data_IF_996899547748
#
_entry.id   IF_996899547748
#
_cell.length_a   1.000
_cell.length_b   1.000
_cell.length_c   1.000
_cell.angle_alpha   90.00
_cell.angle_beta   90.00
_cell.angle_gamma   90.00
#
_symmetry.space_group_name_H-M   'P 1'
#
loop_
_entity.id
_entity.type
_entity.pdbx_description
1 polymer ?
#
# COMPACT_ATOMS: atom_id res chain seq x y z
N UNK A 1 -13.49 1.42 16.11
CA UNK A 1 -12.67 0.48 16.85
C UNK A 1 -11.06 1.08 16.51
N UNK A 2 -9.68 1.73 17.39
CA UNK A 2 -8.60 1.67 17.25
C UNK A 2 -7.45 0.14 16.85
N UNK A 3 -7.45 -0.21 16.36
CA UNK A 3 -7.13 -1.13 15.98
C UNK A 3 -5.59 -0.23 14.96
N UNK A 4 -4.74 -0.02 15.93
CA UNK A 4 -3.59 0.57 15.75
C UNK A 4 -2.61 -0.85 15.36
N UNK A 5 -2.61 -0.88 14.00
CA UNK A 5 -1.84 -2.09 14.06
C UNK A 5 -0.30 -1.97 14.51
N UNK A 6 -0.22 -3.02 15.36
CA UNK A 6 1.08 -3.30 16.05
C UNK A 6 2.04 -4.46 15.20
N UNK A 7 1.93 -3.73 13.63
CA UNK A 7 3.33 -3.93 12.96
C UNK A 7 4.29 -3.16 12.78
N UNK A 8 5.39 -3.81 12.86
CA UNK A 8 6.74 -3.51 12.96
C UNK A 8 7.34 -3.74 11.72
N UNK A 9 8.66 -2.78 11.04
CA UNK A 9 8.91 -3.19 9.57
C UNK A 9 10.41 -3.69 9.59
N UNK A 10 10.94 -4.55 9.61
CA UNK A 10 12.19 -5.12 9.17
C UNK A 10 13.08 -5.25 7.83
N UNK A 11 14.24 -5.16 8.31
CA UNK A 11 15.40 -5.32 6.65
C UNK A 11 15.65 -6.66 7.01
N UNK A 12 15.64 -7.50 6.15
CA UNK A 12 16.17 -8.82 5.86
C UNK A 12 16.48 -8.98 4.48
N UNK A 13 17.84 -9.44 5.06
CA UNK A 13 18.12 -10.07 3.78
C UNK A 13 17.62 -11.61 3.00
N UNK A 14 17.58 -11.37 1.51
CA UNK A 14 16.59 -12.32 0.67
C UNK A 14 17.05 -13.89 0.99
N UNK A 15 18.10 -13.88 1.08
CA UNK A 15 18.75 -15.23 1.93
C UNK A 15 17.77 -15.36 2.87
N UNK A 16 17.40 -14.69 3.92
CA UNK A 16 17.03 -15.29 4.97
C UNK A 16 15.17 -15.33 5.34
N UNK A 17 14.56 -14.33 4.11
CA UNK A 17 13.38 -14.39 4.22
C UNK A 17 12.63 -16.24 3.94
N UNK A 18 13.06 -17.13 3.72
CA UNK A 18 12.03 -18.18 3.97
C UNK A 18 12.31 -19.08 5.21
N UNK A 19 13.58 -18.71 6.10
CA UNK A 19 13.43 -18.73 7.16
C UNK A 19 12.39 -17.84 8.30
N UNK A 20 12.71 -16.69 7.84
CA UNK A 20 11.42 -15.95 8.44
C UNK A 20 9.67 -16.30 8.55
N UNK A 21 9.96 -16.38 7.35
CA UNK A 21 8.83 -16.75 6.53
C UNK A 21 7.86 -18.19 7.21
N UNK A 22 8.95 -19.10 7.78
CA UNK A 22 8.65 -20.20 8.54
C UNK A 22 8.19 -20.08 9.85
N UNK A 23 8.96 -19.11 10.45
CA UNK A 23 9.33 -18.77 11.91
C UNK A 23 7.67 -18.08 12.24
N UNK A 24 7.69 -17.19 11.24
CA UNK A 24 5.95 -16.01 10.92
C UNK A 24 4.49 -16.98 11.05
N UNK A 25 4.69 -17.86 10.31
CA UNK A 25 3.64 -19.37 9.84
C UNK A 25 3.58 -19.57 11.47
N UNK A 26 4.35 -20.35 12.10
CA UNK A 26 4.78 -21.34 13.52
C UNK A 26 3.88 -19.80 14.19
N UNK A 27 4.67 -18.40 14.97
CA UNK A 27 3.75 -17.86 15.69
C UNK A 27 2.88 -17.27 14.73
N UNK A 28 1.50 -17.94 14.11
CA UNK A 28 0.20 -17.13 13.29
C UNK A 28 0.66 -15.40 12.97
N UNK A 29 1.92 -15.16 12.60
CA UNK A 29 2.08 -13.79 12.25
C UNK A 29 1.63 -13.70 11.09
N UNK A 30 1.09 -12.33 10.33
CA UNK A 30 1.06 -12.17 9.18
C UNK A 30 2.23 -11.21 8.85
N UNK A 31 2.73 -11.54 7.63
CA UNK A 31 3.68 -10.98 6.93
C UNK A 31 3.57 -10.19 6.00
N UNK A 32 3.64 -9.36 5.40
CA UNK A 32 3.73 -8.82 3.94
C UNK A 32 5.13 -7.56 3.87
N UNK A 33 5.32 -8.36 2.80
CA UNK A 33 6.44 -7.25 1.94
C UNK A 33 5.91 -5.99 1.51
N UNK A 34 6.92 -5.05 1.29
CA UNK A 34 6.77 -4.04 0.23
C UNK A 34 6.05 -3.97 -1.01
N UNK A 35 6.64 -5.30 -1.87
CA UNK A 35 5.39 -5.56 -3.11
C UNK A 35 4.68 -6.27 -2.90
N UNK A 36 4.28 -6.97 -2.20
CA UNK A 36 2.75 -7.63 -1.69
C UNK A 36 1.91 -6.23 -1.21
N UNK A 37 2.22 -5.41 -0.79
CA UNK A 37 1.56 -3.90 -0.03
C UNK A 37 1.43 -3.08 -0.95
N UNK A 38 2.51 -2.78 -2.29
CA UNK A 38 2.23 -2.37 -3.19
C UNK A 38 1.19 -2.86 -4.06
N UNK A 39 1.52 -4.49 -4.57
CA UNK A 39 0.18 -5.16 -5.06
C UNK A 39 -1.21 -4.90 -4.75
N UNK A 40 -1.24 -4.47 -3.14
CA UNK A 40 -3.03 -4.33 -2.76
C UNK A 40 -2.88 -2.86 -2.32
N UNK A 41 -2.50 -1.72 -3.35
CA UNK A 41 -2.58 -0.54 -3.11
C UNK A 41 -3.29 -0.66 -4.80
N UNK A 42 -2.47 -0.71 -5.53
CA UNK A 42 -2.75 -1.10 -6.92
C UNK A 42 -4.05 -1.98 -7.39
N UNK A 43 -4.48 -2.91 -6.71
CA UNK A 43 -6.03 -3.28 -6.62
C UNK A 43 -6.62 -2.54 -5.84
N UNK A 44 -6.51 -1.76 -5.21
CA UNK A 44 -7.55 -1.42 -4.44
C UNK A 44 -7.81 0.07 -5.42
N UNK A 45 -7.12 0.25 -6.01
CA UNK A 45 -7.50 1.54 -6.55
C UNK A 45 -9.05 1.76 -7.69
N UNK A 46 -9.46 2.15 -7.22
CA UNK A 46 -10.97 2.74 -8.37
C UNK A 46 -10.82 2.26 -9.87
N UNK A 47 -10.83 1.53 -10.28
CA UNK A 47 -11.10 1.03 -11.74
C UNK A 47 -11.94 2.34 -12.85
N UNK A 48 -13.09 2.76 -12.21
CA UNK A 48 -14.19 3.54 -12.60
C UNK A 48 -14.54 4.86 -11.61
N UNK A 49 -13.70 5.78 -12.40
CA UNK A 49 -13.56 6.84 -11.62
C UNK A 49 -14.62 7.67 -12.49
N UNK A 50 -15.58 8.30 -11.97
CA UNK A 50 -16.71 9.04 -12.78
C UNK A 50 -15.90 10.61 -12.54
N UNK A 51 -14.71 11.05 -13.12
CA UNK A 51 -14.00 11.90 -12.57
C UNK A 51 -14.19 12.38 -14.42
N UNK A 52 -15.56 13.39 -14.68
CA UNK A 52 -15.05 14.17 -15.95
C UNK A 52 -13.43 14.92 -16.46
N UNK A 53 -13.11 15.39 -17.11
CA UNK A 53 -12.48 15.98 -17.68
C UNK A 53 -12.09 17.07 -17.62
N UNK A 54 -13.42 17.65 -17.22
CA UNK A 54 -13.08 19.49 -17.12
C UNK A 54 -12.99 19.36 -15.04
N UNK A 55 -13.58 18.33 -14.58
CA UNK A 55 -12.87 18.33 -13.06
C UNK A 55 -11.39 18.18 -13.28
N UNK A 56 -11.16 17.26 -13.68
CA UNK A 56 -9.41 17.00 -13.95
C UNK A 56 -8.99 18.33 -13.61
N UNK A 57 -9.52 19.00 -15.24
CA UNK A 57 -8.59 20.15 -15.43
C UNK A 57 -8.79 21.31 -14.69
N UNK A 58 -10.01 21.77 -13.43
CA UNK A 58 -10.09 22.56 -12.74
C UNK A 58 -8.99 22.30 -11.49
N UNK A 59 -9.20 20.73 -11.00
CA UNK A 59 -8.11 20.59 -9.72
C UNK A 59 -6.72 21.37 -10.79
N UNK A 60 -6.35 20.77 -11.58
CA UNK A 60 -4.76 21.01 -12.11
C UNK A 60 -4.79 22.40 -12.10
N UNK A 61 -5.57 23.51 -12.74
CA UNK A 61 -5.56 24.84 -12.47
C UNK A 61 -5.45 25.59 -11.11
N UNK A 62 -6.16 24.91 -10.09
CA UNK A 62 -6.32 25.14 -8.66
C UNK A 62 -4.94 24.94 -8.17
N UNK A 63 -4.48 24.05 -8.23
CA UNK A 63 -2.96 23.35 -7.76
C UNK A 63 -1.49 24.43 -8.49
N UNK A 64 -1.73 23.75 -9.61
CA UNK A 64 -0.59 24.47 -10.48
C UNK A 64 -0.78 25.50 -11.43
N UNK A 65 -1.62 26.38 -10.57
CA UNK A 65 -2.07 28.03 -11.96
C UNK A 65 -2.78 28.80 -10.79
N UNK A 66 -2.86 28.57 -9.67
CA UNK A 66 -3.47 29.18 -8.72
C UNK A 66 -4.46 30.68 -9.21
N UNK A 67 -5.42 30.09 -10.26
CA UNK A 67 -6.35 31.25 -10.20
C UNK A 67 -7.21 31.15 -9.08
#
# INVERSE_FOLDING_TARGET
MNTSTKGFYIELPATDYQFFNTLAKKMGWSVKTKKSVLGDFIKSRPKDVPISDDEILNELYAVRYKR
#
